data_IF_538898627853
#
_entry.id   IF_538898627853
#
_cell.length_a   1.000
_cell.length_b   1.000
_cell.length_c   1.000
_cell.angle_alpha   90.00
_cell.angle_beta   90.00
_cell.angle_gamma   90.00
#
_symmetry.space_group_name_H-M   'P 1'
#
loop_
_entity.id
_entity.type
_entity.pdbx_description
1 polymer ?
#
# COMPACT_ATOMS: atom_id res chain seq x y z
N UNK A 1 35.16 58.37 -6.09
CA UNK A 1 36.20 57.84 -5.00
C UNK A 1 34.72 57.54 -4.04
N UNK A 2 34.96 56.41 -4.00
CA UNK A 2 34.84 54.48 -4.09
C UNK A 2 33.75 53.89 -4.67
N UNK A 3 34.12 52.91 -5.58
CA UNK A 3 33.62 52.05 -6.29
C UNK A 3 33.15 50.51 -5.52
N UNK A 4 32.21 50.05 -4.41
CA UNK A 4 32.56 49.17 -4.05
C UNK A 4 31.52 48.21 -4.96
N UNK A 5 32.02 47.09 -5.56
CA UNK A 5 31.41 46.37 -6.24
C UNK A 5 30.83 44.85 -5.63
N UNK A 6 29.76 44.84 -5.77
CA UNK A 6 28.95 43.81 -5.22
C UNK A 6 29.18 42.62 -6.37
N UNK A 7 30.05 41.34 -5.94
CA UNK A 7 30.19 40.58 -6.39
C UNK A 7 29.16 39.24 -5.96
N UNK A 8 27.88 39.12 -6.71
CA UNK A 8 27.17 38.10 -6.08
C UNK A 8 27.78 36.87 -7.04
N UNK A 9 28.39 35.89 -6.17
CA UNK A 9 28.59 34.50 -6.43
C UNK A 9 27.77 33.70 -6.47
N UNK A 10 27.53 33.69 -7.48
CA UNK A 10 26.31 32.72 -8.11
C UNK A 10 26.87 31.14 -7.95
N UNK A 11 26.63 30.40 -7.08
CA UNK A 11 26.50 29.26 -7.11
C UNK A 11 26.15 28.42 -7.85
N UNK A 12 26.33 28.28 -9.17
CA UNK A 12 26.31 27.26 -9.81
C UNK A 12 26.75 25.70 -9.20
N UNK A 13 26.00 25.32 -8.87
CA UNK A 13 26.70 23.57 -8.62
C UNK A 13 26.35 23.13 -10.12
N UNK A 14 26.83 22.33 -10.58
CA UNK A 14 26.57 21.44 -11.47
C UNK A 14 25.45 20.69 -11.44
N UNK A 15 24.08 20.87 -12.00
CA UNK A 15 23.01 19.77 -11.88
C UNK A 15 23.39 18.81 -12.72
N UNK A 16 23.81 18.03 -11.94
CA UNK A 16 24.51 16.55 -13.21
C UNK A 16 23.20 15.72 -13.49
N UNK A 17 23.00 15.75 -14.55
CA UNK A 17 22.13 15.69 -15.76
C UNK A 17 22.03 14.13 -15.47
N UNK A 18 20.93 13.43 -15.02
CA UNK A 18 20.86 11.67 -14.73
C UNK A 18 20.40 11.60 -16.05
N UNK A 19 21.20 11.29 -16.95
CA UNK A 19 21.07 10.79 -18.31
C UNK A 19 19.35 9.20 -17.86
N UNK A 20 18.45 9.42 -17.93
CA UNK A 20 17.59 8.73 -17.61
C UNK A 20 17.15 8.22 -19.06
N UNK A 21 17.15 6.74 -19.44
CA UNK A 21 16.50 5.84 -20.54
C UNK A 21 14.94 6.38 -20.82
N UNK A 22 14.47 6.94 -21.41
CA UNK A 22 13.27 7.47 -21.67
C UNK A 22 12.46 5.99 -21.11
N UNK A 23 12.76 5.37 -21.92
CA UNK A 23 12.34 4.01 -21.88
C UNK A 23 11.63 3.16 -20.75
N UNK A 24 12.58 3.59 -19.93
CA UNK A 24 12.90 2.86 -18.36
C UNK A 24 12.20 3.62 -17.10
N UNK A 25 12.35 5.07 -17.84
CA UNK A 25 11.25 5.84 -17.08
C UNK A 25 9.37 5.31 -17.43
N UNK A 26 9.36 5.12 -18.52
CA UNK A 26 7.85 4.89 -19.19
C UNK A 26 7.90 3.55 -18.66
N UNK A 27 8.45 2.94 -18.37
CA UNK A 27 8.17 1.46 -17.54
C UNK A 27 7.69 1.69 -16.06
N UNK A 28 8.69 2.61 -15.23
CA UNK A 28 7.96 3.19 -14.08
C UNK A 28 6.71 3.80 -13.86
N UNK A 29 6.76 4.60 -14.75
CA UNK A 29 5.67 5.41 -15.18
C UNK A 29 4.31 4.55 -15.47
N UNK A 30 4.61 3.50 -15.94
CA UNK A 30 3.14 2.42 -16.31
C UNK A 30 3.30 1.73 -14.89
N UNK A 31 4.04 1.52 -14.41
CA UNK A 31 3.92 0.51 -12.92
C UNK A 31 3.40 1.87 -11.82
N UNK A 32 3.40 2.76 -11.65
CA UNK A 32 2.73 3.44 -10.86
C UNK A 32 1.55 3.63 -11.17
N UNK A 33 1.21 4.44 -12.53
CA UNK A 33 -0.02 3.87 -13.24
C UNK A 33 -0.73 2.87 -12.65
N UNK A 34 -0.57 1.22 -12.48
CA UNK A 34 -0.95 -0.14 -12.40
C UNK A 34 -1.31 0.11 -10.99
N UNK A 35 -0.64 0.39 -10.41
CA UNK A 35 -0.77 0.74 -8.86
C UNK A 35 -1.57 1.16 -8.36
N UNK A 36 -1.66 2.48 -8.70
CA UNK A 36 -2.74 3.58 -8.69
C UNK A 36 -4.42 2.79 -8.57
N UNK A 37 -3.93 2.44 -10.09
CA UNK A 37 -5.65 2.01 -10.58
C UNK A 37 -5.87 0.81 -9.35
N UNK A 38 -4.81 -0.31 -9.23
CA UNK A 38 -5.85 -1.29 -8.45
C UNK A 38 -5.82 -0.82 -6.76
N UNK A 39 -4.66 0.10 -6.11
CA UNK A 39 -5.18 0.55 -4.75
C UNK A 39 -6.72 1.07 -4.32
N UNK A 40 -6.96 1.99 -5.73
CA UNK A 40 -8.05 2.38 -6.40
C UNK A 40 -9.48 1.58 -6.15
N UNK A 41 -9.44 0.37 -6.66
CA UNK A 41 -9.86 -0.89 -7.11
C UNK A 41 -10.34 -1.83 -5.50
N UNK A 42 -8.96 -1.58 -4.88
CA UNK A 42 -9.42 -2.40 -3.48
C UNK A 42 -9.92 -1.11 -2.44
N UNK A 43 -9.82 0.28 -2.18
CA UNK A 43 -10.33 1.06 -1.80
C UNK A 43 -11.75 0.74 -1.97
N UNK A 44 -12.38 0.86 -3.51
CA UNK A 44 -13.47 0.89 -3.74
C UNK A 44 -14.29 -0.38 -3.31
N UNK A 45 -13.74 -1.86 -2.81
CA UNK A 45 -14.20 -3.09 -2.52
C UNK A 45 -14.38 -2.58 -1.02
N UNK A 46 -13.61 -2.09 -0.16
CA UNK A 46 -13.37 -2.09 1.28
C UNK A 46 -14.39 -1.18 1.29
N UNK A 47 -14.87 0.08 0.70
CA UNK A 47 -15.92 0.94 0.95
C UNK A 47 -17.82 -0.35 0.49
N UNK A 48 -17.32 -0.95 -0.18
CA UNK A 48 -18.17 -1.68 -0.83
C UNK A 48 -18.44 -3.12 0.78
N UNK A 49 -17.67 -2.78 1.04
CA UNK A 49 -17.56 -4.35 2.77
C UNK A 49 -17.83 -3.26 3.30
N UNK A 50 -17.85 -2.10 3.65
CA UNK A 50 -17.68 -0.84 5.10
C UNK A 50 -19.50 -0.43 5.05
N UNK A 51 -20.51 -0.60 4.24
CA UNK A 51 -21.58 -0.34 3.75
C UNK A 51 -22.62 -1.73 4.05
N UNK A 52 -21.60 -2.94 3.76
CA UNK A 52 -22.55 -4.23 4.52
C UNK A 52 -22.91 -4.00 5.84
N UNK A 53 -24.27 -4.16 6.37
CA UNK A 53 -24.48 -3.64 7.89
C UNK A 53 -24.19 -4.77 8.47
N UNK A 54 -23.59 -6.09 8.53
CA UNK A 54 -23.61 -6.68 9.16
C UNK A 54 -21.67 -7.36 9.41
N UNK A 55 -20.94 -6.61 8.82
CA UNK A 55 -19.71 -6.37 8.71
C UNK A 55 -19.24 -5.90 9.69
N UNK A 56 -18.51 -6.60 10.20
CA UNK A 56 -17.47 -5.66 11.41
C UNK A 56 -16.29 -6.37 11.76
N UNK A 57 -15.17 -5.24 12.17
CA UNK A 57 -13.63 -6.17 11.84
C UNK A 57 -13.27 -7.23 12.87
N UNK A 58 -13.98 -6.80 14.21
CA UNK A 58 -14.09 -8.27 15.21
C UNK A 58 -14.13 -9.20 14.53
N UNK A 59 -15.87 -9.24 14.20
CA UNK A 59 -15.65 -10.86 13.98
C UNK A 59 -15.15 -11.34 12.85
N UNK A 60 -14.79 -10.55 12.13
CA UNK A 60 -13.81 -10.81 10.84
C UNK A 60 -12.70 -11.58 11.70
N UNK A 61 -11.91 -10.72 12.22
CA UNK A 61 -10.57 -11.05 12.73
C UNK A 61 -10.60 -12.11 13.97
N UNK A 62 -11.99 -12.60 14.37
CA UNK A 62 -12.28 -13.75 14.79
C UNK A 62 -11.74 -15.33 13.99
N UNK A 63 -12.36 -15.26 12.58
CA UNK A 63 -12.36 -16.20 11.72
C UNK A 63 -10.73 -16.52 11.46
N UNK A 64 -9.79 -15.33 11.51
CA UNK A 64 -8.60 -15.37 11.31
C UNK A 64 -7.75 -15.73 12.47
N UNK A 65 -8.13 -15.30 13.87
CA UNK A 65 -7.41 -15.47 14.72
C UNK A 65 -7.59 -16.78 15.22
N UNK A 66 -7.05 -17.63 14.93
CA UNK A 66 -7.10 -18.97 15.57
C UNK A 66 -6.95 -19.38 16.53
N UNK A 67 -6.18 -18.61 17.69
CA UNK A 67 -5.80 -19.67 18.83
C UNK A 67 -5.99 -18.87 19.93
N UNK A 68 -6.77 -17.63 20.17
CA UNK A 68 -6.64 -16.90 21.15
C UNK A 68 -5.58 -15.83 21.52
N UNK A 69 -4.72 -15.43 20.55
CA UNK A 69 -3.40 -14.72 21.21
C UNK A 69 -3.63 -13.54 20.55
N UNK A 70 -4.65 -13.01 20.24
CA UNK A 70 -4.52 -11.71 19.51
C UNK A 70 -4.27 -10.82 18.38
N UNK A 71 -3.48 -12.34 17.80
CA UNK A 71 -2.37 -11.75 16.42
C UNK A 71 -2.98 -12.92 15.24
N UNK A 72 -2.39 -13.04 14.13
CA UNK A 72 -2.74 -13.64 13.18
C UNK A 72 -1.05 -13.64 12.58
N UNK A 73 -0.95 -15.11 12.70
CA UNK A 73 0.58 -15.53 11.86
C UNK A 73 0.47 -16.00 10.37
N UNK A 74 0.88 -16.50 9.32
CA UNK A 74 1.20 -17.03 8.50
C UNK A 74 0.27 -18.57 8.26
N UNK A 75 0.02 -19.06 8.94
CA UNK A 75 -0.41 -20.05 9.21
C UNK A 75 -2.14 -19.43 9.14
N UNK A 76 -2.30 -18.80 10.70
CA UNK A 76 -3.44 -18.74 11.06
C UNK A 76 -3.89 -17.45 9.31
N UNK A 77 -3.38 -16.61 9.28
CA UNK A 77 -4.00 -15.85 8.06
C UNK A 77 -4.20 -17.27 6.98
N UNK A 78 -3.25 -18.14 6.17
CA UNK A 78 -3.58 -18.92 5.21
C UNK A 78 -5.09 -19.85 5.71
N UNK A 79 -4.83 -20.44 6.91
CA UNK A 79 -6.21 -20.94 7.42
C UNK A 79 -7.44 -20.28 7.26
N UNK A 80 -7.90 -18.78 8.07
CA UNK A 80 -8.65 -17.86 7.89
C UNK A 80 -9.14 -17.65 6.63
N UNK A 81 -8.23 -17.57 5.13
CA UNK A 81 -8.77 -16.99 3.85
C UNK A 81 -9.21 -19.23 3.48
N UNK A 82 -8.72 -20.11 3.66
CA UNK A 82 -9.62 -21.20 3.30
C UNK A 82 -10.55 -21.27 4.02
N UNK A 83 -10.82 -20.99 4.88
CA UNK A 83 -12.15 -20.95 5.64
C UNK A 83 -13.43 -19.89 4.56
N UNK A 84 -12.49 -19.22 4.41
CA UNK A 84 -13.85 -18.07 3.54
C UNK A 84 -13.56 -18.62 2.08
N UNK A 85 -13.34 -19.69 1.45
CA UNK A 85 -13.05 -20.38 0.15
C UNK A 85 -11.71 -19.46 -0.72
N UNK A 86 -11.28 -18.72 0.01
CA UNK A 86 -9.49 -18.19 -0.74
C UNK A 86 -8.62 -19.52 -0.62
N UNK A 87 -7.63 -19.79 -1.44
CA UNK A 87 -6.82 -21.23 -1.34
C UNK A 87 -5.21 -20.04 -1.97
N UNK A 88 -5.29 -19.26 -1.05
CA UNK A 88 -3.67 -18.80 -1.37
C UNK A 88 -2.26 -19.55 -1.30
N UNK A 89 -1.29 -19.31 -2.51
CA UNK A 89 -0.01 -20.42 -1.97
C UNK A 89 0.58 -19.44 -0.84
N UNK A 90 1.80 -20.13 -0.44
CA UNK A 90 2.51 -19.80 0.81
C UNK A 90 3.26 -18.52 0.34
N UNK A 91 3.84 -18.83 -1.26
CA UNK A 91 4.16 -17.06 -1.65
C UNK A 91 3.35 -15.74 -1.31
N UNK A 92 2.26 -15.76 -1.73
CA UNK A 92 0.99 -14.89 -1.57
C UNK A 92 0.55 -14.92 -0.06
N UNK A 93 1.10 -15.89 0.69
CA UNK A 93 0.59 -15.56 2.29
C UNK A 93 1.98 -14.18 2.33
N UNK A 94 2.88 -14.95 2.17
CA UNK A 94 4.11 -14.02 2.40
C UNK A 94 4.25 -12.35 2.04
N UNK A 95 3.17 -12.35 0.77
CA UNK A 95 2.91 -11.03 -0.08
C UNK A 95 2.63 -9.95 0.71
N UNK A 96 1.16 -10.86 1.38
CA UNK A 96 0.28 -10.37 2.10
C UNK A 96 1.02 -9.90 3.55
N UNK A 97 1.77 -10.46 4.13
CA UNK A 97 2.72 -10.08 5.54
C UNK A 97 4.07 -9.40 5.09
N UNK A 98 4.47 -8.65 4.23
CA UNK A 98 4.84 -8.22 3.85
C UNK A 98 4.10 -6.85 3.98
N UNK A 99 3.52 -6.86 2.99
CA UNK A 99 2.28 -5.52 3.11
C UNK A 99 1.81 -5.17 3.93
N UNK A 100 1.53 -6.03 5.39
CA UNK A 100 0.50 -5.63 6.30
C UNK A 100 1.50 -5.74 7.66
N UNK A 101 2.69 -6.44 8.22
CA UNK A 101 3.41 -6.17 8.96
C UNK A 101 4.18 -5.06 8.92
N UNK A 102 3.90 -4.03 9.27
CA UNK A 102 4.87 -2.69 9.22
C UNK A 102 5.76 -3.02 10.00
N UNK A 103 5.53 -3.49 11.13
CA UNK A 103 6.85 -3.67 12.31
C UNK A 103 7.33 -4.63 12.18
N UNK A 104 7.31 -5.75 10.81
CA UNK A 104 7.98 -7.08 10.66
C UNK A 104 8.17 -7.81 12.21
N UNK A 105 6.98 -7.74 12.64
CA UNK A 105 7.31 -8.66 13.72
C UNK A 105 6.93 -10.38 13.15
N UNK A 106 6.80 -10.69 11.99
CA UNK A 106 5.66 -12.13 11.52
C UNK A 106 4.48 -12.47 11.70
N UNK A 107 3.65 -11.36 12.26
CA UNK A 107 2.63 -11.38 13.04
C UNK A 107 1.75 -10.03 12.51
N UNK A 108 0.32 -10.29 12.21
CA UNK A 108 -0.39 -9.32 12.16
C UNK A 108 -1.33 -8.74 13.34
N UNK A 109 -1.33 -8.15 14.26
CA UNK A 109 -2.38 -7.34 15.07
C UNK A 109 -3.43 -7.18 14.72
N UNK A 110 -4.71 -6.60 15.14
CA UNK A 110 -5.53 -6.30 14.92
C UNK A 110 -5.26 -5.01 14.27
N UNK A 111 -4.76 -4.48 14.35
CA UNK A 111 -4.61 -2.69 13.99
C UNK A 111 -4.50 -2.83 12.50
N UNK A 112 -3.28 -3.61 12.00
CA UNK A 112 -2.52 -4.38 11.01
C UNK A 112 -3.85 -5.04 10.27
N UNK A 113 -4.35 -5.70 11.08
CA UNK A 113 -5.54 -6.66 10.22
C UNK A 113 -6.71 -5.39 9.70
N UNK A 114 -7.27 -4.78 10.26
CA UNK A 114 -8.24 -3.77 10.42
C UNK A 114 -7.66 -2.77 9.27
N UNK A 115 -6.64 -2.15 9.51
CA UNK A 115 -6.04 -1.44 8.09
C UNK A 115 -6.12 -2.15 6.44
N UNK A 116 -5.82 -3.58 7.15
CA UNK A 116 -5.90 -4.20 5.68
C UNK A 116 -7.72 -4.23 5.28
N UNK A 117 -8.56 -4.07 6.05
CA UNK A 117 -9.97 -4.38 5.17
C UNK A 117 -11.06 -3.15 5.64
N UNK A 118 -10.71 -2.48 6.31
CA UNK A 118 -11.11 -1.13 5.99
C UNK A 118 -10.78 -0.21 5.16
N UNK A 119 -11.83 0.89 4.67
CA UNK A 119 -11.44 2.08 3.55
C UNK A 119 -10.59 3.07 4.57
N UNK A 120 -9.67 3.84 3.60
CA UNK A 120 -9.29 4.89 3.68
C UNK A 120 -9.96 6.31 4.38
N UNK A 121 -11.09 5.95 3.34
CA UNK A 121 -12.13 7.20 3.81
C UNK A 121 -12.68 7.39 5.16
N UNK A 122 -12.54 8.77 5.93
CA UNK A 122 -12.40 9.04 7.13
C UNK A 122 -13.80 8.24 7.25
N UNK A 123 -15.16 8.78 6.65
CA UNK A 123 -16.55 8.37 7.04
C UNK A 123 -16.55 6.83 7.30
N UNK A 124 -16.37 6.43 6.22
CA UNK A 124 -16.87 4.74 6.33
C UNK A 124 -15.64 4.27 7.12
N UNK A 125 -14.73 4.42 7.47
CA UNK A 125 -13.69 4.12 8.59
C UNK A 125 -14.19 4.31 9.93
N UNK A 126 -15.45 5.66 9.78
CA UNK A 126 -15.91 5.33 11.19
C UNK A 126 -16.86 4.58 11.72
N UNK A 127 -17.77 4.69 10.57
CA UNK A 127 -18.78 3.76 10.61
C UNK A 127 -18.71 2.31 10.70
N UNK A 128 -17.37 1.56 10.55
CA UNK A 128 -17.02 0.70 11.09
C UNK A 128 -16.46 0.37 12.06
N UNK A 129 -15.50 1.73 13.15
CA UNK A 129 -15.42 1.70 14.14
C UNK A 129 -15.91 1.58 14.97
N UNK A 130 -17.23 1.82 14.73
CA UNK A 130 -18.70 2.23 15.44
C UNK A 130 -19.61 1.01 15.51
N UNK A 131 -19.36 -0.17 14.72
CA UNK A 131 -19.93 -1.27 14.92
C UNK A 131 -19.53 -2.07 15.95
N UNK A 132 -19.98 -2.54 16.79
CA UNK A 132 -20.44 -3.78 17.34
C UNK A 132 -20.17 -5.24 16.73
N UNK A 133 -19.43 -6.11 17.57
CA UNK A 133 -19.38 -7.61 16.62
C UNK A 133 -21.32 -8.06 16.72
N UNK A 134 -21.63 -8.89 15.86
CA UNK A 134 -22.66 -9.30 16.07
C UNK A 134 -22.46 -10.66 16.77
N UNK A 135 -21.62 -11.56 17.19
CA UNK A 135 -21.40 -12.43 17.66
C UNK A 135 -20.89 -12.60 19.04
N UNK A 136 -21.87 -13.11 20.64
CA UNK A 136 -21.46 -12.82 21.72
C UNK A 136 -20.13 -14.14 21.74
N UNK A 137 -20.24 -15.09 21.06
CA UNK A 137 -19.87 -16.41 21.36
C UNK A 137 -18.26 -15.83 20.53
N UNK A 138 -17.11 -16.55 21.23
CA UNK A 138 -15.99 -16.88 20.72
C UNK A 138 -15.90 -17.62 19.62
N UNK A 139 -16.62 -18.06 18.67
CA UNK A 139 -16.63 -19.68 17.97
C UNK A 139 -16.32 -18.70 16.75
N UNK A 140 -14.87 -19.59 16.17
CA UNK A 140 -14.71 -18.92 14.98
C UNK A 140 -15.74 -19.74 13.79
N UNK A 141 -16.84 -18.38 13.48
CA UNK A 141 -18.01 -19.25 12.40
C UNK A 141 -18.33 -17.99 11.57
N UNK A 142 -18.05 -18.32 10.53
CA UNK A 142 -18.35 -17.45 9.18
C UNK A 142 -19.72 -17.02 9.30
N UNK A 143 -20.36 -17.75 9.83
CA UNK A 143 -21.83 -17.40 9.94
C UNK A 143 -22.58 -16.02 11.14
N UNK A 144 -21.13 -15.39 11.64
CA UNK A 144 -21.27 -14.05 11.65
C UNK A 144 -21.79 -13.03 10.46
N UNK A 145 -21.43 -13.59 8.89
CA UNK A 145 -21.94 -12.58 8.17
C UNK A 145 -22.69 -13.36 7.10
N UNK A 146 -23.60 -12.37 6.48
CA UNK A 146 -24.33 -13.17 5.23
C UNK A 146 -23.66 -13.49 4.25
N UNK A 147 -24.08 -14.48 3.33
CA UNK A 147 -23.32 -14.63 2.22
C UNK A 147 -22.86 -13.65 1.39
N UNK A 148 -23.36 -12.35 1.03
CA UNK A 148 -23.30 -11.21 0.02
C UNK A 148 -22.07 -10.81 1.12
N UNK A 149 -21.90 -10.56 2.53
CA UNK A 149 -20.96 -9.84 3.12
C UNK A 149 -19.38 -10.62 2.59
N UNK A 150 -19.49 -12.06 2.97
CA UNK A 150 -18.28 -13.12 3.08
C UNK A 150 -17.96 -12.82 1.41
N UNK A 151 -18.73 -12.83 0.14
CA UNK A 151 -18.82 -12.42 -1.00
C UNK A 151 -17.98 -10.92 -1.36
N UNK A 152 -17.99 -10.02 -0.78
CA UNK A 152 -17.01 -8.40 -0.65
C UNK A 152 -15.74 -8.83 0.47
N UNK A 153 -16.27 -9.41 1.05
CA UNK A 153 -14.93 -9.64 2.00
C UNK A 153 -13.16 -10.27 1.19
N UNK A 154 -14.14 -11.50 0.40
CA UNK A 154 -13.40 -12.24 -0.43
C UNK A 154 -12.91 -11.41 -1.39
N UNK A 155 -14.08 -10.16 -1.99
CA UNK A 155 -13.57 -10.17 -2.75
C UNK A 155 -12.38 -9.07 -2.71
N UNK A 156 -11.98 -8.18 -1.34
CA UNK A 156 -11.06 -7.33 -0.67
C UNK A 156 -9.55 -8.50 -1.09
N UNK A 157 -9.76 -9.63 -0.38
CA UNK A 157 -8.52 -10.55 0.01
C UNK A 157 -7.95 -10.42 -1.71
N UNK A 158 -9.02 -11.06 -2.33
CA UNK A 158 -8.55 -11.55 -3.70
C UNK A 158 -8.18 -10.51 -4.61
N UNK A 159 -8.43 -8.78 -4.23
CA UNK A 159 -7.98 -8.00 -5.20
C UNK A 159 -6.13 -7.23 -4.68
N UNK A 160 -6.68 -7.61 -3.22
CA UNK A 160 -4.86 -7.10 -2.76
C UNK A 160 -4.02 -8.41 -3.08
N UNK A 161 -4.25 -9.67 -3.24
CA UNK A 161 -3.58 -10.81 -3.57
C UNK A 161 -2.79 -10.28 -4.97
N UNK A 162 -4.00 -10.45 -6.25
CA UNK A 162 -3.71 -10.18 -7.16
C UNK A 162 -2.81 -8.85 -7.54
N UNK A 163 -3.10 -7.80 -6.43
CA UNK A 163 -2.08 -6.69 -6.67
C UNK A 163 -0.56 -6.65 -6.04
N UNK A 164 -0.60 -7.30 -4.84
CA UNK A 164 0.84 -8.14 -4.27
C UNK A 164 1.55 -9.02 -5.87
N UNK A 165 1.08 -9.87 -6.78
CA UNK A 165 1.32 -10.37 -7.31
C UNK A 165 1.73 -9.85 -8.67
N UNK A 166 1.23 -8.71 -8.85
CA UNK A 166 1.38 -7.98 -10.15
C UNK A 166 2.67 -7.11 -10.24
N UNK A 167 2.75 -6.73 -8.15
CA UNK A 167 3.90 -5.91 -7.96
C UNK A 167 5.05 -6.68 -7.14
N UNK A 168 5.03 -8.04 -7.25
CA UNK A 168 6.30 -8.69 -7.41
C UNK A 168 7.04 -9.18 -8.58
N UNK A 169 5.94 -9.21 -9.57
CA UNK A 169 6.09 -9.72 -10.91
C UNK A 169 6.97 -8.53 -11.45
N UNK A 170 6.38 -6.86 -11.44
CA UNK A 170 7.07 -5.56 -11.52
C UNK A 170 8.48 -5.93 -10.81
N UNK A 171 8.80 -6.28 -9.49
CA UNK A 171 9.96 -6.19 -8.54
C UNK A 171 10.91 -6.82 -9.31
N UNK A 172 10.64 -7.99 -10.03
CA UNK A 172 11.57 -9.06 -10.59
C UNK A 172 12.13 -8.08 -12.27
N UNK A 173 11.07 -7.35 -12.98
CA UNK A 173 11.09 -6.77 -13.69
C UNK A 173 12.49 -5.77 -13.49
N UNK A 174 11.89 -4.92 -12.72
CA UNK A 174 12.97 -3.62 -12.12
C UNK A 174 14.36 -3.99 -11.81
N UNK A 175 14.56 -5.33 -11.46
CA UNK A 175 15.75 -6.14 -10.65
C UNK A 175 16.91 -6.13 -12.18
N UNK A 176 15.86 -6.17 -13.11
CA UNK A 176 16.37 -6.35 -14.51
C UNK A 176 16.78 -5.30 -15.50
N UNK A 177 16.40 -4.20 -14.90
CA UNK A 177 16.61 -2.83 -15.61
C UNK A 177 17.48 -2.27 -15.09
N UNK A 178 18.52 -1.20 -16.27
CA UNK A 178 19.81 -0.83 -15.56
C UNK A 178 18.86 1.05 -14.66
N UNK A 179 17.68 0.78 -14.56
CA UNK A 179 17.08 2.04 -14.00
C UNK A 179 17.91 1.99 -12.01
N UNK A 180 18.62 2.04 -11.51
CA UNK A 180 18.85 2.02 -10.13
C UNK A 180 18.13 2.58 -9.08
N UNK A 181 17.54 2.25 -8.24
CA UNK A 181 16.49 2.47 -6.90
C UNK A 181 16.31 4.02 -6.61
N UNK A 182 18.12 4.21 -6.52
CA UNK A 182 18.37 6.04 -6.20
C UNK A 182 18.22 6.73 -7.04
N UNK A 183 17.40 6.32 -8.92
CA UNK A 183 17.59 7.18 -9.53
C UNK A 183 16.05 7.31 -9.72
N UNK A 184 15.34 5.74 -9.49
CA UNK A 184 13.47 6.08 -9.51
C UNK A 184 12.91 7.20 -8.30
N UNK A 185 14.07 6.85 -6.84
CA UNK A 185 13.93 7.71 -5.97
C UNK A 185 13.92 9.46 -6.42
N UNK A 186 14.93 9.75 -7.15
CA UNK A 186 15.48 11.23 -7.42
C UNK A 186 14.06 11.75 -8.31
N UNK A 187 13.58 10.60 -9.04
CA UNK A 187 12.07 11.39 -10.22
C UNK A 187 11.35 11.77 -8.78
N UNK A 188 11.13 11.07 -7.70
CA UNK A 188 10.29 11.57 -6.59
C UNK A 188 10.53 12.89 -6.18
N UNK A 189 11.68 12.95 -5.21
CA UNK A 189 12.22 13.74 -4.61
C UNK A 189 13.53 14.69 -5.52
N UNK A 190 12.27 15.48 -6.59
CA UNK A 190 12.73 16.51 -7.15
C UNK A 190 13.61 17.67 -6.31
N UNK A 191 13.26 18.40 -5.21
CA UNK A 191 13.99 19.03 -4.35
C UNK A 191 15.15 18.63 -3.83
N UNK A 192 15.50 17.32 -3.69
CA UNK A 192 16.86 16.32 -3.13
C UNK A 192 16.67 16.96 -1.78
N UNK A 193 15.82 16.60 -0.88
CA UNK A 193 15.39 16.64 0.48
C UNK A 193 15.40 15.70 0.99
N UNK A 194 15.87 14.36 0.88
CA UNK A 194 16.34 13.20 0.96
C UNK A 194 14.84 11.74 1.06
N UNK A 195 13.31 12.73 1.08
CA UNK A 195 12.30 12.60 1.29
C UNK A 195 11.21 13.19 -0.12
N UNK A 196 10.50 12.84 -0.38
CA UNK A 196 9.45 13.21 -1.12
C UNK A 196 7.68 13.73 0.04
N UNK A 197 6.96 14.18 -0.03
CA UNK A 197 5.76 14.72 0.08
C UNK A 197 4.80 13.79 -0.80
N UNK A 198 3.37 13.72 -0.27
CA UNK A 198 2.15 13.73 -1.20
C UNK A 198 1.90 14.65 -2.41
N UNK A 199 2.45 16.04 -2.16
CA UNK A 199 2.34 17.28 -2.88
C UNK A 199 3.51 16.73 -4.43
N UNK A 200 4.45 16.48 -4.07
CA UNK A 200 5.68 16.36 -4.95
C UNK A 200 4.96 14.89 -5.73
N UNK A 201 4.82 13.91 -5.05
CA UNK A 201 4.09 12.84 -5.59
C UNK A 201 2.79 13.31 -7.06
N UNK A 202 2.41 14.09 -6.38
CA UNK A 202 1.47 14.48 -7.50
C UNK A 202 1.78 15.25 -8.44
N UNK A 203 2.48 16.09 -8.30
CA UNK A 203 3.00 17.11 -9.32
C UNK A 203 4.19 16.47 -9.66
N UNK A 204 4.90 15.35 -9.92
CA UNK A 204 5.36 14.18 -10.67
C UNK A 204 4.54 13.09 -11.29
N UNK A 205 3.25 12.86 -10.85
CA UNK A 205 2.36 12.09 -11.86
C UNK A 205 1.25 12.85 -12.68
N UNK A 206 1.26 14.49 -12.08
CA UNK A 206 0.67 15.15 -13.15
C UNK A 206 1.77 15.45 -14.20
N UNK A 207 2.83 15.54 -14.25
CA UNK A 207 3.90 16.07 -14.79
C UNK A 207 4.09 14.70 -16.00
N UNK A 208 4.37 13.41 -15.45
CA UNK A 208 3.78 12.34 -16.26
C UNK A 208 2.29 12.16 -17.43
N UNK A 209 1.60 12.73 -16.50
CA UNK A 209 0.04 12.83 -17.80
C UNK A 209 -0.27 11.27 -16.87
N UNK A 210 0.04 10.54 -15.65
CA UNK A 210 -0.62 9.27 -15.03
C UNK A 210 -1.84 9.93 -14.06
N UNK A 211 -2.00 11.01 -13.74
CA UNK A 211 -2.72 12.01 -12.79
C UNK A 211 -4.54 11.67 -13.55
N UNK A 212 -5.22 11.02 -12.01
CA UNK A 212 -6.48 10.87 -12.63
C UNK A 212 -7.24 11.95 -11.87
N UNK A 213 -7.02 11.65 -9.87
CA UNK A 213 -7.53 12.75 -9.59
C UNK A 213 -6.38 12.59 -7.81
N UNK A 214 -7.27 13.40 -7.21
CA UNK A 214 -6.48 13.15 -5.61
C UNK A 214 -6.73 12.24 -4.81
N UNK A 215 -7.60 11.54 -4.54
CA UNK A 215 -7.71 10.71 -4.02
C UNK A 215 -7.16 9.55 -4.65
N UNK A 216 -6.62 9.13 -5.70
CA UNK A 216 -6.07 8.25 -6.37
C UNK A 216 -4.54 8.24 -6.20
N UNK A 217 -4.04 9.31 -6.20
CA UNK A 217 -2.67 9.86 -5.63
C UNK A 217 -2.35 9.92 -4.20
N UNK A 218 -3.45 10.57 -3.11
CA UNK A 218 -3.70 9.12 -1.85
C UNK A 218 -3.27 8.09 -0.98
N UNK A 219 -4.32 7.83 -2.19
CA UNK A 219 -4.12 5.73 -1.56
C UNK A 219 -2.92 5.52 -2.46
N UNK A 220 -1.78 6.02 -3.15
CA UNK A 220 -0.84 5.72 -3.70
C UNK A 220 0.50 6.28 -2.99
N UNK A 221 0.57 7.19 -2.10
CA UNK A 221 1.28 7.90 -0.98
C UNK A 221 0.95 7.02 0.15
N UNK A 222 0.09 6.77 0.58
CA UNK A 222 -0.47 6.12 1.76
C UNK A 222 0.41 4.80 1.48
N UNK A 223 0.35 3.96 0.53
CA UNK A 223 1.19 2.92 0.27
C UNK A 223 2.93 2.82 0.84
N UNK A 224 3.22 3.94 -0.08
CA UNK A 224 4.39 4.27 0.05
C UNK A 224 5.15 4.77 1.64
N UNK A 225 4.26 5.86 2.34
CA UNK A 225 4.95 6.40 3.52
C UNK A 225 4.00 4.96 4.98
N UNK A 226 4.87 3.73 4.72
CA UNK A 226 4.85 3.19 5.69
C UNK A 226 4.91 3.39 6.99
N UNK A 227 5.54 4.90 7.64
CA UNK A 227 5.88 5.11 8.52
C UNK A 227 4.74 6.39 9.04
N UNK A 228 3.61 6.31 8.01
CA UNK A 228 2.87 7.42 8.23
C UNK A 228 3.26 8.97 8.76
N UNK A 229 3.89 9.02 8.34
CA UNK A 229 4.59 10.60 8.94
C UNK A 229 4.59 11.55 8.03
N UNK A 230 4.24 10.97 6.68
CA UNK A 230 3.54 12.26 5.79
C UNK A 230 5.12 12.57 4.75
N UNK A 231 5.75 11.69 4.83
CA UNK A 231 7.32 11.88 3.96
C UNK A 231 7.85 10.49 3.73
N UNK A 232 8.17 9.76 2.40
CA UNK A 232 7.97 9.15 1.91
C UNK A 232 10.30 8.91 2.00
N UNK A 233 10.32 7.99 2.53
CA UNK A 233 11.96 7.90 2.63
C UNK A 233 12.89 7.13 1.73
N UNK A 234 13.84 7.19 1.23
CA UNK A 234 14.43 6.22 0.18
C UNK A 234 14.37 4.96 0.98
N UNK A 235 14.34 4.22 1.86
CA UNK A 235 14.49 2.96 2.68
C UNK A 235 13.10 2.53 2.43
N UNK A 236 12.12 3.24 2.24
CA UNK A 236 10.63 2.79 2.44
C UNK A 236 10.22 2.17 0.72
N UNK A 237 10.25 3.26 0.29
CA UNK A 237 10.66 2.71 -1.55
C UNK A 237 11.73 1.91 -2.02
N UNK A 238 12.57 1.47 -1.08
CA UNK A 238 13.22 0.25 -1.04
C UNK A 238 12.44 -0.88 -0.95
N UNK A 239 11.81 -0.64 0.69
CA UNK A 239 11.61 -1.93 1.18
C UNK A 239 10.07 -2.44 -0.10
N UNK A 240 9.13 -1.67 -0.53
CA UNK A 240 8.82 -1.56 -1.61
C UNK A 240 9.09 -2.27 -3.05
N UNK A 241 10.00 -1.78 -3.81
CA UNK A 241 10.50 -2.34 -4.44
C UNK A 241 11.74 -3.62 -4.31
N UNK A 242 12.04 -3.89 -3.40
CA UNK A 242 12.50 -5.22 -2.75
C UNK A 242 11.37 -6.79 -3.22
N UNK A 243 11.85 -7.54 -3.90
CA UNK A 243 11.43 -8.91 -4.44
C UNK A 243 11.44 -9.76 -3.30
N UNK A 244 10.72 -10.51 -2.93
CA UNK A 244 10.70 -11.64 -1.70
C UNK A 244 11.14 -12.51 -2.65
N UNK A 245 12.43 -12.99 -1.88
CA UNK A 245 12.83 -14.55 -2.47
C UNK A 245 12.35 -15.70 -1.71
#
# INVERSE_FOLDING_TARGET
MDILGNSSLSYNSPKKQINYNEYEEGQFNDFLRKLMMAESQIEDAKVSLALRTDFNCEDAFRIFELNGRGFIDECDLKCGLNLIGIFPTDHEIRLLMKRFDLQKQGVLNFADFFDMLVPFEKEYRAMVENRCPNTCCPCRCTDAFCYSTLCSLKNVFNLIINLENDINNNRKLFGTLRLKLRDIFGLLDYPRRGYFSNNDLIVYLQKNGIYSNNKDADLLFIRLDKARNGNVYYNEVEDELQTLY
#
